data_IF_332948309591
#
_entry.id   IF_332948309591
#
_cell.length_a   1.000
_cell.length_b   1.000
_cell.length_c   1.000
_cell.angle_alpha   90.00
_cell.angle_beta   90.00
_cell.angle_gamma   90.00
#
_symmetry.space_group_name_H-M   'P 1'
#
loop_
_entity.id
_entity.type
_entity.pdbx_description
1 polymer ?
#
# COMPACT_ATOMS: atom_id res chain seq x y z
N UNK A 1 4.57 -9.43 16.35
CA UNK A 1 3.64 -10.25 17.43
C UNK A 1 3.10 -11.82 16.82
N UNK A 2 2.89 -11.54 15.45
CA UNK A 2 1.91 -12.43 15.05
C UNK A 2 3.33 -13.57 14.63
N UNK A 3 4.47 -13.53 14.39
CA UNK A 3 5.85 -14.39 14.14
C UNK A 3 5.87 -15.59 15.56
N UNK A 4 5.48 -15.29 16.25
CA UNK A 4 5.77 -15.46 17.73
C UNK A 4 4.67 -17.20 17.82
N UNK A 5 2.94 -16.68 17.30
CA UNK A 5 2.42 -17.36 17.73
C UNK A 5 1.73 -18.50 16.58
N UNK A 6 2.64 -18.32 15.54
CA UNK A 6 2.05 -19.17 14.57
C UNK A 6 3.72 -19.70 13.62
N UNK A 7 3.87 -20.82 13.77
CA UNK A 7 5.22 -21.46 13.59
C UNK A 7 5.00 -21.41 11.81
N UNK A 8 5.00 -22.90 11.28
CA UNK A 8 4.96 -23.01 9.78
C UNK A 8 3.73 -22.58 8.50
N UNK A 9 3.52 -21.95 9.54
CA UNK A 9 1.56 -21.08 8.89
C UNK A 9 2.03 -20.06 8.72
N UNK A 10 3.14 -18.63 8.69
CA UNK A 10 3.29 -17.32 9.15
C UNK A 10 2.33 -16.51 7.76
N UNK A 11 2.93 -17.28 6.62
CA UNK A 11 2.29 -16.27 5.10
C UNK A 11 0.82 -16.58 5.18
N UNK A 12 0.43 -17.86 5.31
CA UNK A 12 -1.24 -18.05 5.30
C UNK A 12 -1.85 -17.00 5.99
N UNK A 13 -1.38 -16.55 7.80
CA UNK A 13 -1.80 -16.03 8.52
C UNK A 13 -1.52 -14.30 8.32
N UNK A 14 -0.71 -14.03 7.78
CA UNK A 14 -0.94 -12.55 7.12
C UNK A 14 -1.47 -12.57 5.95
N UNK A 15 -1.79 -13.52 4.87
CA UNK A 15 -2.39 -13.44 3.88
C UNK A 15 -3.63 -13.23 4.38
N UNK A 16 -4.80 -14.19 5.36
CA UNK A 16 -5.60 -13.79 5.86
C UNK A 16 -6.18 -12.51 6.50
N UNK A 17 -4.83 -12.10 7.36
CA UNK A 17 -4.86 -10.50 7.94
C UNK A 17 -5.19 -9.54 6.87
N UNK A 18 -4.51 -9.37 5.98
CA UNK A 18 -4.40 -8.47 4.97
C UNK A 18 -6.24 -8.84 4.07
N UNK A 19 -6.30 -10.43 3.76
CA UNK A 19 -7.64 -10.01 3.16
C UNK A 19 -9.01 -9.91 4.05
N UNK A 20 -8.60 -10.00 5.17
CA UNK A 20 -9.88 -9.11 5.77
C UNK A 20 -9.44 -7.62 6.24
N UNK A 21 -8.90 -7.22 6.44
CA UNK A 21 -8.20 -5.93 6.20
C UNK A 21 -8.63 -4.79 4.77
N UNK A 22 -8.45 -5.73 3.87
CA UNK A 22 -9.05 -5.34 2.41
C UNK A 22 -10.32 -5.43 2.40
N UNK A 23 -10.61 -6.43 2.69
CA UNK A 23 -12.83 -7.24 2.75
C UNK A 23 -13.50 -5.41 3.40
N UNK A 24 -12.57 -5.42 4.66
CA UNK A 24 -12.98 -4.19 5.33
C UNK A 24 -13.07 -3.23 4.58
N UNK A 25 -12.27 -2.73 4.02
CA UNK A 25 -11.66 -0.95 2.90
C UNK A 25 -12.76 -0.99 1.96
N UNK A 26 -13.00 -2.61 1.31
CA UNK A 26 -14.02 -2.70 0.42
C UNK A 26 -15.51 -2.37 1.28
N UNK A 27 -15.86 -2.78 2.07
CA UNK A 27 -16.95 -2.51 2.78
C UNK A 27 -17.08 -1.06 3.01
N UNK A 28 -15.56 -0.37 3.47
CA UNK A 28 -15.89 1.13 4.04
C UNK A 28 -16.40 1.74 2.56
N UNK A 29 -15.51 1.85 1.47
CA UNK A 29 -15.50 2.35 0.20
C UNK A 29 -17.06 2.36 -0.26
N UNK A 30 -17.47 1.13 -0.32
CA UNK A 30 -18.79 1.20 -0.48
C UNK A 30 -19.82 2.10 0.36
N UNK A 31 -19.78 1.97 1.69
CA UNK A 31 -20.38 2.49 3.21
C UNK A 31 -20.21 4.29 2.94
N UNK A 32 -19.16 4.51 2.21
CA UNK A 32 -18.87 6.22 2.01
C UNK A 32 -19.93 6.92 -0.04
N UNK A 33 -20.17 5.42 -0.20
CA UNK A 33 -21.53 6.05 -1.01
C UNK A 33 -22.93 6.18 -0.89
N UNK A 34 -23.08 5.73 0.63
CA UNK A 34 -24.67 5.96 1.21
C UNK A 34 -24.89 7.55 1.15
N UNK A 35 -24.50 8.44 1.49
CA UNK A 35 -24.90 9.65 1.41
C UNK A 35 -25.78 10.20 0.08
N UNK A 36 -25.01 9.79 -1.06
CA UNK A 36 -25.11 10.00 -2.42
C UNK A 36 -26.49 9.40 -2.66
N UNK A 37 -26.31 8.49 -1.83
CA UNK A 37 -28.45 7.68 -2.02
C UNK A 37 -29.01 8.43 -1.09
N UNK A 38 -29.07 8.99 0.20
CA UNK A 38 -30.05 9.39 0.66
C UNK A 38 -30.47 10.86 0.98
N UNK A 39 -29.88 11.19 -0.33
CA UNK A 39 -30.61 12.45 -0.71
C UNK A 39 -29.67 14.00 0.18
N UNK A 40 -29.39 14.05 1.17
CA UNK A 40 -28.48 15.05 2.10
C UNK A 40 -27.11 14.90 2.23
N UNK A 41 -26.66 15.17 1.09
CA UNK A 41 -25.10 14.54 1.32
C UNK A 41 -24.10 15.03 2.27
N UNK A 42 -24.41 16.23 2.31
CA UNK A 42 -23.54 16.93 3.07
C UNK A 42 -22.88 16.69 4.58
N UNK A 43 -24.84 16.70 5.13
CA UNK A 43 -25.14 16.13 6.25
C UNK A 43 -24.34 14.70 6.94
N UNK A 44 -24.79 14.24 5.64
CA UNK A 44 -24.30 12.90 5.96
C UNK A 44 -23.35 12.32 6.08
N UNK A 45 -22.44 13.07 4.98
CA UNK A 45 -21.18 13.29 4.63
C UNK A 45 -20.09 13.86 6.54
N UNK A 46 -20.71 14.79 6.59
CA UNK A 46 -20.54 14.70 8.29
C UNK A 46 -20.58 13.82 9.05
N UNK A 47 -22.14 13.45 9.30
CA UNK A 47 -21.71 12.23 10.54
C UNK A 47 -20.99 11.12 10.42
N UNK A 48 -20.76 10.94 8.41
CA UNK A 48 -19.73 9.79 8.50
C UNK A 48 -18.25 10.25 9.34
N UNK A 49 -18.06 11.16 10.12
CA UNK A 49 -16.51 11.58 10.57
C UNK A 49 -16.87 11.23 12.12
N UNK A 50 -18.47 11.32 12.76
CA UNK A 50 -18.88 10.80 14.19
C UNK A 50 -18.54 9.41 13.56
N UNK A 51 -19.27 8.48 12.67
CA UNK A 51 -19.19 6.81 13.00
C UNK A 51 -17.27 6.12 12.66
N UNK A 52 -16.95 7.56 12.28
CA UNK A 52 -15.07 7.45 12.01
C UNK A 52 -14.27 7.33 13.65
N UNK A 53 -14.64 8.12 14.34
CA UNK A 53 -14.09 8.86 15.74
C UNK A 53 -14.88 7.63 16.44
N UNK A 54 -16.35 7.46 16.57
CA UNK A 54 -16.55 6.16 17.32
C UNK A 54 -15.75 4.69 16.87
N UNK A 55 -15.88 4.32 15.66
CA UNK A 55 -14.79 3.37 15.50
C UNK A 55 -13.37 3.57 16.38
N UNK A 56 -12.66 4.89 16.32
CA UNK A 56 -11.32 4.94 16.97
C UNK A 56 -11.53 5.08 17.92
N UNK A 57 -12.71 5.61 18.88
CA UNK A 57 -12.79 5.12 20.01
C UNK A 57 -13.04 3.97 20.72
N UNK A 58 -13.46 2.60 19.74
CA UNK A 58 -13.62 1.21 19.92
C UNK A 58 -12.48 0.63 19.73
N UNK A 59 -11.46 0.94 18.82
CA UNK A 59 -9.83 0.60 18.82
C UNK A 59 -9.20 1.14 19.80
N UNK A 60 -9.13 2.02 19.85
CA UNK A 60 -8.62 2.60 21.56
C UNK A 60 -8.91 1.71 22.95
N UNK A 61 -10.45 1.72 23.50
CA UNK A 61 -10.65 0.79 23.83
C UNK A 61 -10.20 -0.85 24.01
N UNK A 62 -10.55 -1.25 22.55
CA UNK A 62 -9.78 -2.58 22.40
C UNK A 62 -8.33 -2.72 22.78
N UNK A 63 -7.47 -2.12 22.41
CA UNK A 63 -6.02 -1.80 22.61
C UNK A 63 -6.30 -1.30 24.33
N UNK A 64 -6.79 -0.71 24.80
CA UNK A 64 -6.49 -0.61 25.92
C UNK A 64 -6.57 -1.90 27.07
N UNK A 65 -7.69 -3.02 26.68
CA UNK A 65 -7.97 -3.88 27.24
C UNK A 65 -7.01 -4.79 26.76
N UNK A 66 -6.41 -5.21 25.30
CA UNK A 66 -5.44 -6.08 24.95
C UNK A 66 -3.88 -5.68 25.95
N UNK A 67 -4.14 -4.22 26.80
CA UNK A 67 -2.70 -3.56 26.88
C UNK A 67 -1.96 -3.90 27.37
N UNK A 68 -2.69 -5.68 28.37
CA UNK A 68 -1.89 -6.46 29.10
C UNK A 68 -0.83 -7.84 28.32
N UNK A 69 -0.92 -7.57 26.69
CA UNK A 69 0.28 -8.37 26.06
C UNK A 69 1.40 -7.72 26.31
N UNK A 70 2.79 -8.06 27.16
CA UNK A 70 4.15 -7.58 27.36
C UNK A 70 4.79 -7.86 25.50
N UNK A 71 4.43 -6.78 25.21
CA UNK A 71 5.46 -7.08 23.49
C UNK A 71 6.90 -7.01 24.58
N UNK A 72 7.68 -8.22 24.45
CA UNK A 72 8.96 -8.23 25.41
C UNK A 72 9.94 -6.94 24.32
N UNK A 73 10.48 -5.64 25.11
CA UNK A 73 10.82 -5.42 25.35
C UNK A 73 12.53 -5.90 24.39
N UNK A 74 12.44 -5.83 22.96
CA UNK A 74 14.02 -5.93 22.35
C UNK A 74 14.33 -4.63 22.13
N UNK A 75 15.39 -4.33 22.64
CA UNK A 75 15.57 -2.83 22.64
C UNK A 75 15.90 -2.73 21.00
N UNK A 76 15.57 -1.33 20.46
CA UNK A 76 15.54 -0.85 19.36
C UNK A 76 17.12 -0.52 19.28
N UNK A 77 18.28 -0.91 18.62
CA UNK A 77 19.81 -0.63 19.10
C UNK A 77 20.15 -1.13 17.33
N UNK A 78 20.68 -0.33 16.93
CA UNK A 78 21.73 -0.29 15.57
C UNK A 78 22.92 -1.04 16.21
N UNK A 79 23.22 -1.01 17.54
CA UNK A 79 24.83 -1.46 17.69
C UNK A 79 24.70 -3.08 17.40
N UNK A 80 25.69 -3.04 16.74
CA UNK A 80 25.78 -4.96 16.78
C UNK A 80 25.14 -5.53 15.50
N UNK A 81 24.44 -4.91 14.64
CA UNK A 81 23.85 -5.37 13.51
C UNK A 81 25.13 -5.38 12.20
N UNK A 82 26.51 -5.07 12.17
CA UNK A 82 27.47 -5.15 11.08
C UNK A 82 26.93 -4.60 9.73
N UNK A 83 27.17 -6.11 9.24
CA UNK A 83 27.27 -5.62 7.86
C UNK A 83 25.24 -5.27 7.32
N UNK A 84 24.66 -5.74 8.42
CA UNK A 84 23.50 -5.50 8.13
C UNK A 84 22.75 -3.91 8.03
N UNK A 85 23.70 -3.05 8.70
CA UNK A 85 23.45 -1.61 8.86
C UNK A 85 23.66 -1.10 7.14
N UNK A 86 24.32 -1.75 6.18
CA UNK A 86 24.61 -0.94 5.03
C UNK A 86 23.28 -1.40 4.19
N UNK A 87 23.01 -2.57 4.30
CA UNK A 87 21.67 -3.25 3.86
C UNK A 87 20.42 -2.75 4.58
N UNK A 88 20.39 -2.40 5.50
CA UNK A 88 19.30 -1.18 6.43
C UNK A 88 18.89 0.26 5.56
N UNK A 89 20.57 1.08 5.64
CA UNK A 89 20.46 1.84 4.71
C UNK A 89 20.18 2.53 3.40
N UNK A 90 20.54 0.99 2.53
CA UNK A 90 19.86 0.74 1.16
C UNK A 90 18.87 0.97 0.94
N UNK A 91 18.00 -0.14 1.14
CA UNK A 91 16.63 -0.70 1.78
C UNK A 91 15.54 0.53 1.60
N UNK A 92 16.07 1.23 3.12
CA UNK A 92 15.26 2.39 3.38
C UNK A 92 15.27 3.50 2.27
N UNK A 93 16.46 3.66 1.73
CA UNK A 93 16.34 4.67 0.46
C UNK A 93 15.30 4.26 -0.63
N UNK A 94 15.88 2.63 -1.02
CA UNK A 94 14.96 2.48 -2.38
C UNK A 94 13.34 2.25 -1.62
N UNK A 95 13.17 1.57 -1.08
CA UNK A 95 11.71 1.68 -0.29
C UNK A 95 11.00 2.99 0.11
N UNK A 96 11.84 4.61 0.53
CA UNK A 96 11.40 5.89 0.46
C UNK A 96 10.82 6.20 -0.84
N UNK A 97 12.08 5.94 -1.74
CA UNK A 97 11.70 5.96 -3.22
C UNK A 97 10.31 5.57 -3.40
N UNK A 98 10.02 4.39 -3.50
CA UNK A 98 8.50 3.30 -3.93
C UNK A 98 7.51 4.61 -2.99
N UNK A 99 7.85 4.96 -1.80
CA UNK A 99 6.56 5.44 -0.78
C UNK A 99 6.44 6.50 -1.59
N UNK A 100 7.21 6.97 -1.51
CA UNK A 100 7.26 8.85 -2.30
C UNK A 100 6.48 8.65 -3.38
N UNK A 101 6.96 8.12 -4.79
CA UNK A 101 5.86 7.53 -5.38
C UNK A 101 4.19 7.26 -5.05
N UNK A 102 4.45 6.23 -4.17
CA UNK A 102 3.12 5.70 -3.66
C UNK A 102 2.41 7.21 -2.95
N UNK A 103 2.83 7.77 -2.29
CA UNK A 103 2.26 9.58 -2.04
C UNK A 103 1.38 10.04 -2.58
N UNK A 104 1.65 10.01 -3.90
CA UNK A 104 1.54 11.17 -5.53
C UNK A 104 0.30 10.10 -6.12
N UNK A 105 -0.55 9.03 -5.62
CA UNK A 105 -1.13 8.28 -6.11
C UNK A 105 -2.21 7.29 -5.03
N UNK A 106 -2.13 8.27 -3.65
CA UNK A 106 -2.84 7.42 -2.97
C UNK A 106 -4.81 7.56 -2.89
N UNK A 107 -5.12 6.28 -2.84
CA UNK A 107 -6.62 6.56 -2.82
C UNK A 107 -7.07 7.62 -2.98
N UNK A 108 -6.95 8.10 -2.05
CA UNK A 108 -7.92 9.75 -1.74
C UNK A 108 -7.97 11.07 -2.77
N UNK A 109 -6.11 10.79 -3.31
CA UNK A 109 -6.11 11.82 -4.48
C UNK A 109 -6.42 11.04 -5.82
N UNK A 110 -6.64 9.93 -6.00
CA UNK A 110 -7.27 9.61 -6.98
C UNK A 110 -8.80 9.44 -6.83
N UNK A 111 -9.71 9.46 -6.25
CA UNK A 111 -10.88 9.71 -5.81
C UNK A 111 -11.24 11.31 -6.47
N UNK A 112 -10.29 12.19 -5.84
CA UNK A 112 -10.55 13.44 -6.01
C UNK A 112 -9.75 13.88 -7.62
N UNK A 113 -9.04 12.92 -8.41
CA UNK A 113 -8.68 13.18 -9.83
C UNK A 113 -9.82 12.57 -10.57
N UNK A 114 -10.28 11.64 -10.16
CA UNK A 114 -11.85 10.97 -11.03
C UNK A 114 -12.55 12.18 -10.58
N UNK A 115 -12.90 12.54 -9.67
CA UNK A 115 -13.99 13.72 -9.49
C UNK A 115 -13.65 15.00 -10.63
N UNK A 116 -12.44 15.29 -10.18
CA UNK A 116 -12.50 16.42 -11.10
C UNK A 116 -12.54 16.62 -12.83
N UNK A 117 -11.40 14.98 -13.29
CA UNK A 117 -11.19 14.90 -14.54
C UNK A 117 -12.48 14.34 -15.41
N UNK A 118 -13.11 13.84 -14.51
CA UNK A 118 -14.44 13.19 -15.02
C UNK A 118 -16.25 13.50 -14.70
N UNK A 119 -16.26 14.15 -13.48
CA UNK A 119 -17.39 14.83 -12.88
C UNK A 119 -17.84 13.58 -12.13
N UNK A 120 -16.94 12.61 -11.85
CA UNK A 120 -17.80 11.01 -11.53
C UNK A 120 -18.17 11.31 -10.03
N UNK A 121 -19.65 10.60 -9.64
CA UNK A 121 -20.36 10.87 -8.56
C UNK A 121 -19.28 9.98 -7.43
N UNK A 122 -20.21 10.96 -6.13
CA UNK A 122 -19.72 9.75 -5.12
C UNK A 122 -20.12 8.40 -4.49
N UNK A 123 -20.88 8.04 -5.99
CA UNK A 123 -21.50 6.85 -5.72
C UNK A 123 -20.26 5.90 -6.62
N UNK A 124 -20.40 6.49 -7.86
CA UNK A 124 -19.56 5.81 -8.86
C UNK A 124 -18.28 5.27 -8.32
N UNK A 125 -18.07 6.57 -7.17
CA UNK A 125 -16.61 6.79 -6.81
C UNK A 125 -16.81 5.56 -5.82
N UNK A 126 -17.49 5.31 -4.93
CA UNK A 126 -17.88 3.92 -3.62
C UNK A 126 -17.54 3.19 -4.71
N UNK A 127 -18.68 2.24 -5.45
CA UNK A 127 -18.81 0.94 -6.35
C UNK A 127 -17.63 0.96 -6.87
N UNK A 128 -16.24 1.92 -7.48
CA UNK A 128 -15.53 1.80 -8.35
C UNK A 128 -14.24 1.19 -7.02
N UNK A 129 -13.90 1.84 -6.18
CA UNK A 129 -13.13 1.80 -5.08
C UNK A 129 -13.15 0.41 -4.27
N UNK A 130 -14.53 0.00 -4.34
CA UNK A 130 -15.02 -0.94 -3.60
C UNK A 130 -14.63 -2.40 -4.62
N UNK A 131 -14.75 -2.18 -5.99
CA UNK A 131 -14.11 -3.00 -7.11
C UNK A 131 -12.73 -3.28 -6.70
N UNK A 132 -11.60 -2.03 -6.57
CA UNK A 132 -10.33 -2.50 -6.76
C UNK A 132 -10.04 -2.98 -5.07
N UNK A 133 -10.86 -2.32 -4.39
CA UNK A 133 -10.02 -3.19 -3.02
C UNK A 133 -10.45 -4.69 -3.21
N UNK A 134 -11.21 -5.17 -3.77
CA UNK A 134 -12.01 -6.51 -3.82
C UNK A 134 -10.29 -7.34 -4.93
N UNK A 135 -10.35 -6.78 -5.60
CA UNK A 135 -8.94 -7.44 -6.63
C UNK A 135 -8.33 -6.94 -5.79
N UNK A 136 -7.60 -5.90 -5.18
CA UNK A 136 -6.33 -6.11 -4.19
C UNK A 136 -6.39 -7.15 -3.34
N UNK A 137 -7.63 -7.96 -2.52
CA UNK A 137 -7.49 -8.22 -1.92
C UNK A 137 -7.41 -9.87 -2.35
N UNK A 138 -8.05 -9.98 -3.31
CA UNK A 138 -7.72 -11.68 -4.29
C UNK A 138 -6.30 -11.39 -4.75
N UNK A 139 -5.37 -10.60 -4.87
CA UNK A 139 -4.32 -10.55 -5.44
C UNK A 139 -3.09 -11.04 -4.27
N UNK A 140 -3.82 -10.15 -3.27
CA UNK A 140 -2.48 -10.31 -2.02
C UNK A 140 -2.35 -12.43 -1.72
N UNK A 141 -3.78 -12.99 -1.81
CA UNK A 141 -3.73 -14.31 -1.89
C UNK A 141 -2.83 -14.52 -2.81
N UNK A 142 -2.90 -14.42 -4.09
CA UNK A 142 -2.25 -15.00 -5.36
C UNK A 142 -1.02 -14.81 -5.12
N UNK A 143 -0.46 -13.85 -4.82
CA UNK A 143 0.94 -13.27 -4.38
C UNK A 143 2.15 -14.32 -3.72
N UNK A 144 1.53 -14.97 -2.68
CA UNK A 144 2.98 -16.36 -2.16
C UNK A 144 2.52 -17.86 -3.64
N UNK A 145 1.25 -17.80 -4.11
CA UNK A 145 1.55 -18.90 -5.38
C UNK A 145 2.57 -18.62 -6.41
N UNK A 146 3.10 -17.47 -6.59
CA UNK A 146 3.67 -16.91 -7.67
C UNK A 146 5.17 -16.94 -6.92
N UNK A 147 5.34 -16.39 -5.61
CA UNK A 147 6.67 -16.25 -5.20
C UNK A 147 7.33 -17.73 -5.18
N UNK A 148 6.27 -18.78 -4.52
CA UNK A 148 6.75 -19.95 -4.60
C UNK A 148 7.56 -20.77 -5.85
N UNK A 149 7.08 -20.08 -6.99
CA UNK A 149 7.49 -20.86 -8.32
C UNK A 149 8.64 -19.46 -8.93
N UNK A 150 8.78 -18.22 -8.53
CA UNK A 150 9.67 -17.59 -9.20
C UNK A 150 10.86 -16.88 -7.96
N UNK A 151 10.43 -17.00 -6.71
CA UNK A 151 11.05 -16.00 -5.97
C UNK A 151 10.34 -15.40 -5.71
N UNK A 152 10.61 -14.33 -3.80
CA UNK A 152 10.14 -13.22 -3.32
C UNK A 152 10.80 -12.24 -4.31
N UNK A 153 12.00 -11.85 -3.97
CA UNK A 153 12.50 -10.68 -5.35
C UNK A 153 11.86 -10.35 -6.59
N UNK A 154 11.66 -11.35 -6.90
CA UNK A 154 11.00 -11.51 -8.91
C UNK A 154 9.93 -11.10 -8.49
N UNK A 155 8.88 -11.91 -7.86
CA UNK A 155 7.90 -11.74 -7.78
C UNK A 155 6.85 -10.39 -7.05
N UNK A 156 7.82 -9.40 -6.53
CA UNK A 156 7.97 -8.53 -6.13
C UNK A 156 8.39 -7.08 -7.17
N UNK A 157 9.52 -7.04 -8.23
CA UNK A 157 9.59 -6.64 -9.39
C UNK A 157 9.31 -6.64 -10.35
N UNK A 158 8.43 -8.09 -10.44
CA UNK A 158 7.94 -8.02 -12.04
C UNK A 158 6.65 -7.21 -11.74
N UNK A 159 5.77 -8.24 -10.83
CA UNK A 159 4.14 -7.48 -10.58
C UNK A 159 4.09 -6.40 -10.35
N UNK A 160 5.17 -5.45 -9.63
CA UNK A 160 5.03 -3.98 -9.61
C UNK A 160 5.54 -3.04 -10.63
N UNK A 161 6.55 -3.76 -11.93
CA UNK A 161 6.43 -3.06 -12.94
C UNK A 161 5.67 -3.09 -14.07
N UNK A 162 4.62 -4.31 -13.93
CA UNK A 162 3.41 -3.99 -14.87
C UNK A 162 2.51 -3.51 -14.03
N UNK A 163 2.05 -3.24 -12.79
CA UNK A 163 1.42 -2.21 -11.55
C UNK A 163 1.78 -0.71 -12.66
N UNK A 164 3.32 -0.44 -12.52
CA UNK A 164 3.55 0.86 -12.79
C UNK A 164 3.43 1.45 -14.02
N UNK A 165 3.45 0.43 -15.42
CA UNK A 165 3.03 0.73 -16.66
C UNK A 165 1.48 0.91 -16.75
N UNK A 166 0.72 0.02 -15.56
CA UNK A 166 -0.51 0.35 -16.07
C UNK A 166 -1.27 1.99 -15.27
N UNK A 167 -0.49 2.08 -13.91
CA UNK A 167 -0.94 3.08 -13.72
C UNK A 167 -0.40 4.20 -14.43
N UNK A 168 0.66 4.39 -15.26
CA UNK A 168 0.64 5.29 -16.19
C UNK A 168 -0.03 5.50 -17.51
N UNK A 169 -0.98 4.43 -17.93
CA UNK A 169 -1.77 4.46 -18.74
C UNK A 169 -3.47 4.90 -18.05
N UNK A 170 -3.20 4.98 -16.67
CA UNK A 170 -4.51 4.95 -16.13
C UNK A 170 -5.01 6.78 -16.94
N UNK A 171 -3.97 7.88 -16.42
CA UNK A 171 -4.82 9.19 -16.81
C UNK A 171 -4.85 9.39 -18.65
N UNK A 172 -4.21 8.04 -19.70
CA UNK A 172 -3.92 8.40 -20.99
C UNK A 172 -5.30 7.51 -21.23
N UNK A 173 -5.99 7.09 -20.89
CA UNK A 173 -7.39 6.22 -21.03
C UNK A 173 -8.59 7.62 -21.86
N UNK A 174 -8.56 8.62 -21.61
CA UNK A 174 -9.60 9.49 -21.92
C UNK A 174 -10.88 9.40 -21.91
N UNK A 175 -11.38 7.88 -20.74
CA UNK A 175 -12.59 7.83 -20.21
C UNK A 175 -12.52 7.46 -18.57
N UNK A 176 -14.02 7.94 -18.17
CA UNK A 176 -13.38 7.22 -16.73
C UNK A 176 -13.49 5.66 -17.21
N UNK A 177 -14.25 5.17 -17.49
CA UNK A 177 -14.38 3.41 -17.84
C UNK A 177 -13.08 2.99 -18.02
N UNK A 178 -12.37 3.50 -19.00
CA UNK A 178 -10.68 3.18 -19.70
C UNK A 178 -9.96 3.32 -18.38
N UNK A 179 -9.71 4.57 -17.52
CA UNK A 179 -9.13 4.99 -16.33
C UNK A 179 -9.09 3.65 -15.26
N UNK A 180 -10.48 3.28 -15.06
CA UNK A 180 -11.00 2.36 -14.39
C UNK A 180 -10.46 0.97 -14.53
N UNK A 181 -10.31 0.60 -15.70
CA UNK A 181 -10.09 -0.17 -16.68
C UNK A 181 -8.84 -0.81 -15.73
N UNK A 182 -7.85 0.66 -16.23
CA UNK A 182 -6.43 0.29 -15.91
C UNK A 182 -6.18 -0.10 -14.39
N UNK A 183 -6.66 0.96 -14.05
CA UNK A 183 -6.65 1.14 -11.95
C UNK A 183 -6.77 -0.19 -11.67
N UNK A 184 -8.02 -1.10 -12.20
CA UNK A 184 -8.06 -2.52 -11.34
C UNK A 184 -7.22 -3.46 -12.34
N UNK A 185 -6.88 -3.35 -13.31
CA UNK A 185 -5.56 -4.17 -14.13
C UNK A 185 -4.35 -3.78 -12.79
N UNK A 186 -4.32 -2.51 -13.02
CA UNK A 186 -2.76 -2.33 -11.75
C UNK A 186 -3.38 -3.20 -10.96
N UNK A 187 -4.35 -3.25 -9.79
CA UNK A 187 -4.70 -3.32 -8.39
C UNK A 187 -4.46 -5.07 -8.71
N UNK A 188 -4.62 -5.70 -9.40
CA UNK A 188 -4.41 -7.03 -9.21
C UNK A 188 -2.84 -7.73 -9.68
N UNK A 189 -2.38 -7.11 -9.74
CA UNK A 189 -0.38 -7.02 -9.30
C UNK A 189 0.13 -6.01 -8.38
N UNK A 190 -0.68 -4.88 -8.27
CA UNK A 190 0.50 -3.78 -7.14
C UNK A 190 0.34 -4.06 -5.83
N UNK A 191 -0.46 -5.21 -5.16
CA UNK A 191 -0.34 -5.24 -4.36
C UNK A 191 0.70 -6.49 -3.32
N UNK A 192 0.75 -7.15 -4.91
CA UNK A 192 1.65 -8.49 -4.69
C UNK A 192 2.81 -8.00 -4.04
N UNK A 193 3.38 -6.83 -4.16
CA UNK A 193 4.92 -6.68 -3.53
C UNK A 193 4.71 -6.24 -1.87
N UNK A 194 3.30 -6.42 -1.38
CA UNK A 194 3.35 -6.43 0.14
C UNK A 194 3.73 -7.53 0.88
N UNK A 195 3.10 -8.52 0.70
CA UNK A 195 3.61 -9.93 1.11
C UNK A 195 5.13 -10.67 0.64
N UNK A 196 5.32 -10.32 -0.15
CA UNK A 196 6.55 -10.83 -1.36
C UNK A 196 7.84 -9.67 -0.52
N UNK A 197 7.62 -9.29 -0.46
CA UNK A 197 8.74 -7.65 0.38
C UNK A 197 8.63 -8.02 1.88
N UNK A 198 7.65 -8.75 2.38
CA UNK A 198 8.28 -9.13 3.75
C UNK A 198 8.69 -10.15 3.89
N UNK A 199 8.66 -11.20 3.02
CA UNK A 199 9.16 -12.45 3.07
C UNK A 199 10.58 -12.46 2.49
N UNK A 200 11.31 -11.51 1.45
CA UNK A 200 12.12 -10.88 0.89
C UNK A 200 13.16 -10.13 2.18
N UNK A 201 12.38 -9.28 3.07
CA UNK A 201 13.08 -9.11 4.65
C UNK A 201 13.60 -10.13 5.15
N UNK A 202 12.73 -10.55 5.72
CA UNK A 202 12.47 -12.40 6.17
C UNK A 202 14.29 -13.20 5.76
N UNK A 203 14.22 -13.07 4.29
CA UNK A 203 15.57 -13.97 3.71
C UNK A 203 16.70 -12.89 3.71
N UNK A 204 16.87 -11.55 4.03
CA UNK A 204 17.86 -10.70 4.31
C UNK A 204 18.43 -10.74 5.50
N UNK A 205 17.49 -10.86 6.45
CA UNK A 205 18.12 -10.21 7.47
C UNK A 205 17.74 -11.48 9.06
N UNK A 206 18.55 -11.42 9.68
CA UNK A 206 17.98 -12.38 10.92
C UNK A 206 17.11 -11.79 11.79
N UNK A 207 16.80 -12.76 12.42
CA UNK A 207 15.66 -12.29 12.80
C UNK A 207 15.60 -11.35 13.92
N UNK A 208 16.98 -11.27 14.77
CA UNK A 208 17.41 -9.99 15.64
C UNK A 208 17.35 -8.63 14.92
N UNK A 209 18.25 -8.81 13.75
CA UNK A 209 17.81 -7.43 12.66
C UNK A 209 16.64 -6.96 11.64
N UNK A 210 15.77 -8.24 11.87
CA UNK A 210 14.33 -7.89 10.88
C UNK A 210 13.77 -6.80 11.77
N UNK A 211 13.56 -6.84 12.72
CA UNK A 211 13.01 -6.03 13.83
C UNK A 211 13.80 -4.56 13.45
N UNK A 212 14.51 -3.93 13.91
CA UNK A 212 15.13 -2.89 13.38
C UNK A 212 15.34 -2.60 12.15
N UNK A 213 15.31 -3.72 11.03
CA UNK A 213 15.55 -2.76 9.49
C UNK A 213 13.50 -3.02 8.74
N UNK A 214 12.80 -3.26 9.31
CA UNK A 214 11.44 -3.12 9.19
C UNK A 214 11.39 -1.90 10.45
N UNK A 215 11.55 -1.22 11.26
CA UNK A 215 11.27 -0.24 11.72
C UNK A 215 11.71 0.98 10.93
N UNK A 216 13.09 0.74 10.83
CA UNK A 216 13.84 2.11 10.01
C UNK A 216 12.67 1.97 9.00
N UNK A 217 12.82 1.19 7.48
CA UNK A 217 12.68 0.82 6.47
C UNK A 217 11.07 1.56 6.13
N UNK A 218 10.07 1.08 7.21
CA UNK A 218 8.72 1.37 7.25
C UNK A 218 8.90 2.56 7.84
N UNK A 219 9.17 3.44 8.81
CA UNK A 219 9.41 4.66 9.21
C UNK A 219 10.06 5.48 7.96
N UNK A 220 10.94 5.34 7.11
CA UNK A 220 11.86 5.64 6.02
C UNK A 220 10.77 6.20 5.09
N UNK A 221 9.80 4.89 4.92
CA UNK A 221 8.90 4.91 3.49
C UNK A 221 7.35 6.07 4.26
N UNK A 222 6.98 5.94 5.48
CA UNK A 222 5.86 6.61 5.85
C UNK A 222 6.92 8.17 6.15
N UNK A 223 7.78 8.75 6.46
CA UNK A 223 7.87 10.19 6.02
C UNK A 223 8.04 10.08 4.80
N UNK A 224 8.75 9.29 4.00
CA UNK A 224 8.73 9.71 2.72
C UNK A 224 7.56 9.81 1.89
N UNK A 225 6.15 9.29 2.23
CA UNK A 225 5.02 9.83 1.10
C UNK A 225 4.51 10.94 1.80
N UNK A 226 4.78 11.53 2.46
CA UNK A 226 4.38 12.78 3.37
C UNK A 226 4.12 14.22 1.90
N UNK A 227 5.28 14.45 1.26
CA UNK A 227 5.06 15.32 0.23
C UNK A 227 3.82 14.73 -0.65
N UNK A 228 4.06 14.05 -0.98
CA UNK A 228 3.12 13.53 -2.00
C UNK A 228 1.85 14.48 -2.34
N UNK A 229 1.02 14.27 -1.49
CA UNK A 229 -0.25 15.13 -1.34
C UNK A 229 -0.39 17.12 -1.61
N UNK A 230 0.64 16.95 -0.94
CA UNK A 230 0.88 18.61 -1.33
C UNK A 230 1.43 19.01 -3.08
N UNK A 231 2.47 17.94 -3.58
CA UNK A 231 2.81 18.02 -4.20
C UNK A 231 1.98 18.13 -6.19
N UNK A 232 0.85 16.97 -5.88
CA UNK A 232 -0.39 16.71 -6.08
C UNK A 232 -1.06 17.84 -6.37
N UNK A 233 -1.45 18.71 -5.04
CA UNK A 233 -2.35 19.56 -5.18
C UNK A 233 -2.04 20.55 -5.97
N UNK A 234 -0.85 20.95 -6.30
CA UNK A 234 0.30 21.81 -6.68
C UNK A 234 -0.42 21.91 -8.30
N UNK A 235 0.49 20.35 -8.63
CA UNK A 235 0.42 19.70 -10.19
C UNK A 235 -1.12 20.41 -10.40
N UNK A 236 -2.29 19.58 -10.09
CA UNK A 236 -3.30 19.62 -10.23
C UNK A 236 -4.19 21.16 -10.18
N UNK A 237 -4.04 21.63 -9.38
CA UNK A 237 -4.49 23.60 -9.56
C UNK A 237 -3.64 23.88 -10.62
N UNK A 238 -2.46 24.18 -11.50
CA UNK A 238 -1.72 24.15 -12.32
C UNK A 238 -2.25 23.38 -13.87
N UNK A 239 -3.41 22.48 -13.55
CA UNK A 239 -3.91 21.81 -14.69
C UNK A 239 -3.16 20.34 -15.45
N UNK A 240 -1.79 20.32 -14.58
CA UNK A 240 -0.95 18.96 -14.57
C UNK A 240 -1.59 17.44 -14.19
N UNK A 241 -3.03 17.24 -14.60
CA UNK A 241 -3.60 15.90 -13.92
C UNK A 241 -2.78 15.15 -14.43
N UNK A 242 -2.04 14.42 -15.33
CA UNK A 242 -1.28 13.33 -16.37
C UNK A 242 -0.16 12.84 -15.18
N UNK A 243 0.49 14.40 -14.81
CA UNK A 243 2.28 14.19 -14.81
C UNK A 243 2.31 13.43 -12.53
N UNK A 244 0.65 13.69 -11.88
CA UNK A 244 1.50 12.56 -10.39
C UNK A 244 1.52 10.91 -11.30
N UNK A 245 0.91 10.65 -11.93
CA UNK A 245 0.53 9.07 -12.47
C UNK A 245 2.26 8.66 -13.23
N UNK A 246 2.30 9.81 -14.32
CA UNK A 246 3.90 9.27 -14.65
C UNK A 246 5.06 9.67 -14.10
N UNK A 247 4.85 10.41 -13.03
CA UNK A 247 6.20 10.59 -11.86
C UNK A 247 6.40 9.96 -10.85
N UNK A 248 4.87 8.79 -10.48
CA UNK A 248 5.05 7.48 -9.74
C UNK A 248 4.89 6.88 -10.12
N UNK A 249 4.45 5.92 -11.36
CA UNK A 249 4.74 5.25 -12.31
C UNK A 249 6.67 5.15 -12.37
N UNK A 250 7.12 6.67 -12.73
CA UNK A 250 8.68 6.02 -13.21
C UNK A 250 9.16 5.85 -11.88
N UNK A 251 9.26 6.67 -11.29
CA UNK A 251 9.77 6.33 -9.62
C UNK A 251 10.25 5.37 -8.89
N UNK A 252 8.52 4.49 -9.21
CA UNK A 252 8.54 2.59 -8.99
C UNK A 252 9.02 1.75 -9.84
N UNK A 253 8.96 2.30 -10.64
CA UNK A 253 9.97 1.57 -12.19
C UNK A 253 11.28 1.45 -11.84
N UNK A 254 12.05 2.93 -11.35
CA UNK A 254 13.38 3.10 -10.90
C UNK A 254 13.56 2.71 -9.87
N UNK A 255 12.79 2.32 -8.88
CA UNK A 255 12.92 1.76 -7.47
C UNK A 255 12.97 0.21 -7.92
N UNK A 256 12.06 -0.32 -8.72
CA UNK A 256 12.11 -2.03 -9.43
C UNK A 256 13.36 -2.29 -9.84
N UNK A 257 13.64 -1.42 -11.03
CA UNK A 257 15.23 -1.91 -10.96
C UNK A 257 16.30 -2.02 -10.52
N UNK A 258 16.43 -0.45 -9.39
CA UNK A 258 17.32 -0.95 -8.78
C UNK A 258 17.30 -1.49 -8.04
N UNK A 259 16.68 -1.90 -6.89
CA UNK A 259 16.65 -3.29 -6.09
C UNK A 259 16.79 -4.45 -6.63
N UNK A 260 16.15 -4.48 -7.82
CA UNK A 260 16.53 -6.23 -8.65
C UNK A 260 17.87 -6.05 -8.33
N UNK A 261 18.79 -4.76 -9.55
CA UNK A 261 19.98 -5.47 -9.77
C UNK A 261 21.13 -5.38 -8.24
N UNK A 262 20.19 -5.04 -7.49
CA UNK A 262 21.37 -4.57 -6.25
C UNK A 262 21.59 -6.55 -5.38
N UNK A 263 19.89 -6.71 -5.32
CA UNK A 263 19.86 -7.43 -4.62
C UNK A 263 19.53 -9.11 -5.45
N UNK A 264 19.42 -9.30 -6.79
CA UNK A 264 19.39 -10.63 -7.82
C UNK A 264 20.28 -12.02 -7.09
N UNK A 265 21.11 -11.43 -7.07
CA UNK A 265 22.35 -12.17 -6.48
C UNK A 265 22.57 -13.28 -4.89
N UNK A 266 21.73 -11.89 -4.06
CA UNK A 266 21.58 -12.30 -2.77
C UNK A 266 20.38 -13.14 -2.03
N UNK A 267 19.17 -13.08 -3.27
CA UNK A 267 17.81 -13.79 -2.99
C UNK A 267 17.82 -14.90 -3.61
N UNK A 268 17.39 -15.90 -2.66
CA UNK A 268 16.95 -17.41 -3.19
C UNK A 268 15.66 -17.31 -3.99
#
# INVERSE_FOLDING_TARGET
>A
MLPRFVGDGLGRVLGIYNLVGYSASSLGALASSIPAYLGNELVLVRSMYLVYAVAGLIMFMTYTVLGGIEAGRRAFGLRGLGRAVADIRNLSVLFSLDAFGGGLVSQSLLSYWFYIRYGVSLRELGVAFMAVNVVTAISLVIAPLIAERIGNLRTMVYTHIVSNVFLILVPLAGSFQGSLAFLLLRQSVSQMDVPTRQAFMAEIFSDDARVSANAVTNTARSVSSLPGPLIVGDLVANGFYSLPFIISGSLKTAYDLAIYLMYRGRAR
#
